data_IF_166026748790
#
_entry.id   IF_166026748790
#
_cell.length_a   1.000
_cell.length_b   1.000
_cell.length_c   1.000
_cell.angle_alpha   90.00
_cell.angle_beta   90.00
_cell.angle_gamma   90.00
#
_symmetry.space_group_name_H-M   'P 1'
#
loop_
_entity.id
_entity.type
_entity.pdbx_description
1 polymer ?
#
# COMPACT_ATOMS: atom_id res chain seq x y z
N UNK A 1 -39.73 30.87 5.12
CA UNK A 1 -39.10 29.68 4.45
C UNK A 1 -37.56 29.71 5.39
N UNK A 2 -36.75 29.62 5.98
CA UNK A 2 -35.38 29.72 6.95
C UNK A 2 -34.72 28.51 5.67
N UNK A 3 -33.73 29.37 5.00
CA UNK A 3 -33.30 28.83 4.32
C UNK A 3 -32.17 28.05 5.53
N UNK A 4 -32.19 26.66 5.24
CA UNK A 4 -31.52 25.59 6.37
C UNK A 4 -29.84 26.11 5.24
N UNK A 5 -29.08 27.00 6.67
CA UNK A 5 -27.55 27.13 5.45
C UNK A 5 -26.93 26.35 6.14
N UNK A 6 -26.18 25.07 5.48
CA UNK A 6 -25.53 24.61 6.18
C UNK A 6 -24.55 25.15 6.35
N UNK A 7 -23.96 24.64 8.01
CA UNK A 7 -23.35 25.44 8.42
C UNK A 7 -21.91 24.67 8.23
N UNK A 8 -21.08 24.74 7.19
CA UNK A 8 -20.13 24.35 6.74
C UNK A 8 -18.89 24.79 7.92
N UNK A 9 -17.59 24.40 7.94
CA UNK A 9 -16.69 24.50 8.83
C UNK A 9 -15.52 24.56 8.02
N UNK A 10 -14.20 25.23 7.67
CA UNK A 10 -13.33 25.20 6.60
C UNK A 10 -12.06 25.52 7.11
N UNK A 11 -11.11 25.12 6.94
CA UNK A 11 -9.64 25.62 7.48
C UNK A 11 -9.18 25.77 6.22
N UNK A 12 -8.12 26.99 5.41
CA UNK A 12 -7.49 27.39 4.42
C UNK A 12 -6.01 27.41 4.74
N UNK A 13 -4.93 26.83 4.17
CA UNK A 13 -3.19 26.89 4.35
C UNK A 13 -2.91 26.97 2.53
N UNK A 14 -1.59 27.32 3.09
CA UNK A 14 -0.43 27.62 1.69
C UNK A 14 0.11 26.22 1.85
N UNK A 15 -0.13 25.70 0.71
CA UNK A 15 0.97 24.75 -0.03
C UNK A 15 1.40 24.43 -0.88
N UNK A 16 2.82 24.48 -1.00
CA UNK A 16 3.87 25.15 -1.83
C UNK A 16 3.51 26.54 -2.34
N UNK A 17 2.92 26.63 -3.98
CA UNK A 17 2.87 27.71 -4.56
C UNK A 17 1.29 27.71 -4.24
N UNK A 18 0.54 26.96 -3.71
CA UNK A 18 -1.48 26.85 -3.83
C UNK A 18 -1.61 26.88 -2.62
N UNK A 19 -3.49 27.22 -2.50
CA UNK A 19 -4.02 27.07 -1.32
C UNK A 19 -5.07 26.06 -0.94
N UNK A 20 -4.72 25.42 -0.36
CA UNK A 20 -5.44 24.14 0.17
C UNK A 20 -6.73 24.39 0.92
N UNK A 21 -7.64 24.18 0.02
CA UNK A 21 -9.40 24.07 1.16
C UNK A 21 -9.40 22.83 1.62
N UNK A 22 -9.80 22.76 2.89
CA UNK A 22 -10.55 21.35 3.49
C UNK A 22 -11.70 22.05 4.23
N UNK A 23 -12.73 21.24 3.33
CA UNK A 23 -14.42 21.91 3.89
C UNK A 23 -14.81 20.50 4.73
N UNK A 24 -15.51 20.34 5.73
CA UNK A 24 -16.27 19.34 6.51
C UNK A 24 -18.07 19.95 6.84
N UNK A 25 -18.61 19.11 6.94
CA UNK A 25 -20.34 18.99 7.31
C UNK A 25 -20.89 19.71 5.82
N UNK A 26 -20.78 20.26 4.99
CA UNK A 26 -21.33 20.35 3.78
C UNK A 26 -21.19 19.50 3.03
N UNK A 27 -21.31 17.99 2.75
CA UNK A 27 -21.36 16.88 2.12
C UNK A 27 -21.45 15.51 2.88
N UNK A 28 -22.36 14.66 2.48
CA UNK A 28 -21.74 13.23 2.90
C UNK A 28 -22.16 12.63 4.40
N UNK A 29 -23.29 13.47 4.94
CA UNK A 29 -23.95 14.05 6.17
C UNK A 29 -24.07 12.70 7.14
N UNK A 30 -24.14 11.77 6.24
CA UNK A 30 -24.27 10.41 6.95
C UNK A 30 -23.44 9.59 7.74
N UNK A 31 -22.23 10.10 6.72
CA UNK A 31 -20.97 9.37 6.98
C UNK A 31 -20.37 9.35 8.67
N UNK A 32 -19.40 8.60 8.75
CA UNK A 32 -18.47 8.98 10.26
C UNK A 32 -17.29 10.29 9.82
N UNK A 33 -16.90 10.52 9.03
CA UNK A 33 -16.32 11.93 9.09
C UNK A 33 -16.19 11.82 7.24
N UNK A 34 -16.60 13.36 6.84
CA UNK A 34 -16.09 13.49 5.72
C UNK A 34 -15.25 14.64 5.21
N UNK A 35 -14.77 14.70 4.42
CA UNK A 35 -13.81 16.09 3.91
C UNK A 35 -13.65 16.67 2.31
N UNK A 36 -13.87 17.79 2.15
CA UNK A 36 -14.07 18.13 0.81
C UNK A 36 -12.81 19.28 0.45
N UNK A 37 -12.01 18.59 -0.31
CA UNK A 37 -10.39 19.07 -0.39
C UNK A 37 -10.70 19.62 -1.39
N UNK A 38 -10.40 21.00 -1.48
CA UNK A 38 -10.40 21.85 -2.97
C UNK A 38 -8.60 22.52 -3.07
N UNK A 39 -8.03 22.33 -4.10
CA UNK A 39 -6.69 22.75 -4.64
C UNK A 39 -6.61 23.35 -5.94
N UNK A 40 -7.33 24.69 -6.09
CA UNK A 40 -7.16 25.33 -7.37
C UNK A 40 -8.63 24.96 -8.00
N UNK A 41 -8.56 24.19 -9.39
CA UNK A 41 -9.60 23.25 -9.55
C UNK A 41 -10.09 21.90 -8.98
N UNK A 42 -8.98 20.92 -8.75
CA UNK A 42 -9.18 20.24 -8.37
C UNK A 42 -10.16 20.26 -6.65
N UNK A 43 -10.84 19.49 -6.94
CA UNK A 43 -11.61 18.51 -5.79
C UNK A 43 -12.35 17.30 -5.87
N UNK A 44 -11.60 17.09 -4.60
CA UNK A 44 -11.85 15.91 -4.22
C UNK A 44 -12.24 15.54 -2.67
N UNK A 45 -13.70 14.73 -2.85
CA UNK A 45 -14.33 14.02 -1.90
C UNK A 45 -14.34 12.83 -0.85
N UNK A 46 -13.13 12.88 0.22
CA UNK A 46 -12.76 11.87 1.12
C UNK A 46 -13.97 11.70 2.32
N UNK A 47 -14.58 10.54 2.41
CA UNK A 47 -15.61 9.80 2.88
C UNK A 47 -14.83 8.61 4.21
N UNK A 48 -15.32 8.88 5.68
CA UNK A 48 -15.16 7.67 6.06
C UNK A 48 -16.55 7.33 6.86
N UNK A 49 -16.57 6.14 6.95
CA UNK A 49 -17.79 5.47 7.70
C UNK A 49 -16.93 4.11 8.32
N UNK A 50 -17.23 3.80 10.22
CA UNK A 50 -16.50 3.30 11.00
C UNK A 50 -17.89 2.51 11.91
N UNK A 51 -17.62 1.31 11.71
CA UNK A 51 -18.83 0.84 12.50
C UNK A 51 -18.36 1.00 14.14
N UNK A 52 -18.64 1.18 14.87
CA UNK A 52 -18.65 1.35 16.42
C UNK A 52 -18.41 0.05 17.34
N UNK A 53 -19.06 -0.99 16.69
CA UNK A 53 -18.58 -2.60 17.01
C UNK A 53 -17.34 -3.21 16.05
N UNK A 54 -16.43 -4.25 16.72
CA UNK A 54 -15.37 -5.24 16.34
C UNK A 54 -16.50 -6.32 15.44
N UNK A 55 -16.28 -6.98 14.52
CA UNK A 55 -16.93 -8.17 14.62
C UNK A 55 -15.65 -9.73 14.88
N UNK A 56 -16.61 -10.13 15.75
CA UNK A 56 -15.66 -10.86 16.89
C UNK A 56 -15.09 -12.26 16.18
N UNK A 57 -15.36 -12.45 14.79
CA UNK A 57 -15.05 -13.42 13.96
C UNK A 57 -13.85 -12.93 13.38
N UNK A 58 -13.22 -11.70 13.06
CA UNK A 58 -12.53 -10.94 12.55
C UNK A 58 -11.19 -10.81 13.65
N UNK A 59 -10.22 -11.47 12.94
CA UNK A 59 -8.74 -11.14 13.52
C UNK A 59 -7.91 -10.17 13.24
N UNK A 60 -8.57 -9.67 12.55
CA UNK A 60 -7.03 -8.17 11.59
C UNK A 60 -7.86 -7.12 11.10
N UNK A 61 -7.24 -6.25 11.26
CA UNK A 61 -8.17 -4.88 11.33
C UNK A 61 -8.51 -4.65 9.67
N UNK A 62 -9.85 -4.87 9.72
CA UNK A 62 -10.63 -4.59 8.13
C UNK A 62 -10.92 -3.29 8.16
N UNK A 63 -9.87 -2.67 7.20
CA UNK A 63 -9.72 -1.39 6.87
C UNK A 63 -9.72 -1.59 4.97
N UNK A 64 -10.94 -0.34 4.29
CA UNK A 64 -10.95 -0.51 2.80
C UNK A 64 -10.96 0.45 2.70
N UNK A 65 -10.00 0.70 1.97
CA UNK A 65 -9.56 1.93 0.68
C UNK A 65 -10.01 1.97 -0.14
N UNK A 66 -10.76 2.55 -0.84
CA UNK A 66 -11.90 3.24 -2.54
C UNK A 66 -11.16 4.59 -3.14
N UNK A 67 -10.77 4.60 -3.98
CA UNK A 67 -10.30 5.66 -4.65
C UNK A 67 -11.06 5.73 -6.11
N UNK A 68 -11.52 6.63 -6.87
CA UNK A 68 -12.69 6.60 -7.78
C UNK A 68 -12.25 8.05 -8.75
N UNK A 69 -12.18 7.86 -10.18
CA UNK A 69 -11.86 9.00 -10.58
C UNK A 69 -13.40 9.34 -11.37
N UNK A 70 -13.93 10.18 -11.67
CA UNK A 70 -15.05 10.19 -12.15
C UNK A 70 -15.10 11.14 -13.37
N UNK A 71 -14.87 10.51 -14.42
CA UNK A 71 -14.75 11.17 -16.00
C UNK A 71 -15.50 12.42 -15.97
N UNK A 72 -16.86 13.05 -15.60
CA UNK A 72 -17.31 14.39 -15.28
C UNK A 72 -16.15 15.22 -14.62
N UNK A 73 -15.25 14.88 -14.05
CA UNK A 73 -14.70 15.71 -13.03
C UNK A 73 -13.60 16.53 -14.11
N UNK A 74 -13.36 16.41 -15.36
CA UNK A 74 -12.87 16.97 -16.40
C UNK A 74 -13.93 16.84 -17.74
N UNK A 75 -15.23 16.63 -17.15
CA UNK A 75 -16.28 17.42 -18.47
C UNK A 75 -16.39 16.18 -19.74
N UNK A 76 -15.21 15.27 -19.25
CA UNK A 76 -15.75 14.18 -20.07
C UNK A 76 -17.21 12.95 -20.28
N UNK A 77 -16.93 12.01 -21.16
CA UNK A 77 -17.71 11.08 -20.60
C UNK A 77 -16.94 9.76 -21.13
N UNK A 78 -17.28 8.85 -20.58
CA UNK A 78 -16.20 7.73 -20.63
C UNK A 78 -16.35 6.37 -22.04
N UNK A 79 -15.68 6.36 -22.57
CA UNK A 79 -15.34 5.78 -23.87
C UNK A 79 -15.69 4.55 -23.87
N UNK A 80 -16.16 3.41 -22.90
CA UNK A 80 -16.84 2.32 -23.20
C UNK A 80 -18.19 2.42 -23.57
N UNK A 81 -18.79 0.95 -23.90
CA UNK A 81 -20.44 0.83 -24.65
C UNK A 81 -21.36 1.57 -23.80
N UNK A 82 -21.18 0.93 -22.06
CA UNK A 82 -22.14 1.42 -21.30
C UNK A 82 -22.10 3.11 -20.31
N UNK A 83 -21.26 3.91 -21.38
CA UNK A 83 -20.60 5.27 -20.78
C UNK A 83 -20.67 5.45 -19.64
N UNK A 84 -20.23 4.56 -18.55
CA UNK A 84 -20.27 4.49 -16.98
C UNK A 84 -18.71 3.82 -16.74
N UNK A 85 -18.52 4.07 -15.46
CA UNK A 85 -17.37 3.67 -14.55
C UNK A 85 -18.14 2.35 -14.23
N UNK A 86 -17.02 1.20 -14.16
CA UNK A 86 -17.59 0.22 -13.46
C UNK A 86 -16.45 -0.54 -12.43
N UNK A 87 -15.45 -1.05 -13.09
CA UNK A 87 -14.33 -1.57 -12.58
C UNK A 87 -13.48 -0.54 -12.34
N UNK A 88 -12.61 -0.66 -10.62
CA UNK A 88 -11.74 0.18 -10.71
C UNK A 88 -10.54 -0.38 -11.67
N UNK A 89 -10.03 0.69 -12.26
CA UNK A 89 -8.56 0.81 -13.22
C UNK A 89 -7.24 0.26 -12.55
N UNK A 90 -6.39 -0.37 -13.08
CA UNK A 90 -5.21 -0.40 -12.13
C UNK A 90 -4.67 1.43 -11.63
N UNK A 91 -5.04 2.48 -12.14
CA UNK A 91 -4.61 3.43 -11.23
C UNK A 91 -5.19 3.96 -10.22
N UNK A 92 -6.56 3.66 -9.79
CA UNK A 92 -7.45 3.70 -8.95
C UNK A 92 -7.15 2.39 -7.98
N UNK A 93 -6.58 1.65 -8.17
CA UNK A 93 -6.42 0.25 -7.32
C UNK A 93 -4.96 1.13 -6.93
N UNK A 94 -4.11 1.15 -7.30
CA UNK A 94 -2.90 1.55 -7.32
C UNK A 94 -2.87 2.90 -6.19
N UNK A 95 -3.62 4.19 -6.14
CA UNK A 95 -4.25 5.05 -5.71
C UNK A 95 -4.63 4.94 -4.23
N UNK A 96 -5.74 3.97 -4.20
CA UNK A 96 -6.24 3.09 -3.28
C UNK A 96 -4.87 2.45 -2.36
N UNK A 97 -4.07 1.89 -2.45
CA UNK A 97 -3.43 1.08 -2.13
C UNK A 97 -2.31 2.50 -1.09
N UNK A 98 -1.79 3.28 -2.12
CA UNK A 98 -0.69 4.59 -1.50
C UNK A 98 -1.69 5.01 -0.30
N UNK A 99 -2.99 5.29 -0.48
CA UNK A 99 -3.79 5.52 0.78
C UNK A 99 -3.75 4.67 1.88
N UNK A 100 -4.02 3.60 1.71
CA UNK A 100 -4.03 2.49 2.49
C UNK A 100 -2.98 2.24 3.39
N UNK A 101 -1.83 2.26 2.71
CA UNK A 101 0.12 1.83 3.48
C UNK A 101 0.27 3.10 4.40
N UNK A 102 -0.15 4.52 4.44
CA UNK A 102 0.21 5.06 5.58
C UNK A 102 -0.80 4.94 6.52
N UNK A 103 -1.89 4.85 6.23
CA UNK A 103 -3.25 5.17 7.34
C UNK A 103 -3.64 3.84 7.94
N UNK A 104 -3.35 2.90 7.66
CA UNK A 104 -3.30 1.67 8.44
C UNK A 104 -2.53 1.51 9.72
N UNK A 105 -0.91 1.80 9.62
CA UNK A 105 -0.17 1.76 10.86
C UNK A 105 -0.63 2.68 11.97
N UNK A 106 -1.16 3.66 11.11
CA UNK A 106 -2.02 5.30 12.55
C UNK A 106 -2.88 4.37 13.31
N UNK A 107 -3.48 3.21 13.03
CA UNK A 107 -4.75 2.95 14.08
C UNK A 107 -4.47 1.55 15.24
N UNK A 108 -4.62 2.10 16.23
CA UNK A 108 -3.84 1.67 17.67
C UNK A 108 -3.90 -0.10 17.26
N UNK A 109 -2.98 -0.65 17.83
CA UNK A 109 -2.94 -2.31 17.79
C UNK A 109 -3.81 -3.05 18.39
N UNK A 110 -5.03 -4.05 17.84
CA UNK A 110 -5.94 -4.40 18.56
C UNK A 110 -6.97 -4.21 17.80
N UNK A 111 -7.24 -2.45 17.29
CA UNK A 111 -8.09 -1.91 16.78
C UNK A 111 -8.64 -3.21 15.23
N UNK A 112 -10.17 -3.48 15.74
CA UNK A 112 -10.54 -4.56 14.69
C UNK A 112 -12.11 -4.10 14.32
N UNK A 113 -12.67 -2.94 14.52
CA UNK A 113 -13.72 -2.04 13.74
C UNK A 113 -13.53 -2.05 11.99
N UNK A 114 -14.35 -2.28 11.62
CA UNK A 114 -14.53 -1.98 10.06
C UNK A 114 -14.59 -0.67 10.04
N UNK A 115 -13.50 -0.10 9.19
CA UNK A 115 -13.37 1.52 8.31
C UNK A 115 -13.34 0.91 7.09
N UNK A 116 -14.05 1.78 6.74
CA UNK A 116 -14.35 2.12 5.16
C UNK A 116 -13.90 3.48 4.50
N UNK A 117 -12.82 4.08 3.94
CA UNK A 117 -12.66 5.13 3.36
C UNK A 117 -12.52 5.17 1.95
N UNK A 118 -13.79 6.47 1.24
CA UNK A 118 -13.89 6.09 -0.19
C UNK A 118 -13.39 7.94 -0.96
N UNK A 119 -12.39 8.07 -1.36
CA UNK A 119 -11.83 9.07 -2.33
C UNK A 119 -12.59 8.91 -3.49
N UNK A 120 -13.57 10.18 -4.15
CA UNK A 120 -14.17 10.57 -5.19
C UNK A 120 -13.63 11.96 -6.05
N UNK A 121 -12.54 11.73 -7.05
CA UNK A 121 -12.16 13.05 -7.83
C UNK A 121 -13.58 13.77 -8.36
N UNK A 122 -14.09 14.57 -7.84
CA UNK A 122 -14.98 15.58 -8.14
C UNK A 122 -15.14 16.80 -9.41
N UNK A 123 -13.37 17.06 -9.52
CA UNK A 123 -13.46 18.25 -10.54
C UNK A 123 -11.56 17.98 -10.60
N UNK A 124 -11.32 18.31 -11.37
CA UNK A 124 -9.67 17.82 -11.62
C UNK A 124 -9.81 18.93 -12.98
N UNK A 125 -8.53 20.06 -12.98
CA UNK A 125 -8.00 20.73 -14.19
C UNK A 125 -7.03 19.79 -14.41
N UNK A 126 -6.63 19.12 -15.02
CA UNK A 126 -5.81 18.12 -15.76
C UNK A 126 -4.19 18.42 -15.91
N UNK A 127 -4.03 19.31 -15.31
CA UNK A 127 -2.79 19.68 -14.46
C UNK A 127 -1.89 18.78 -13.75
N UNK A 128 -2.40 18.51 -12.57
CA UNK A 128 -2.26 17.62 -11.30
C UNK A 128 -2.31 16.24 -11.17
N UNK A 129 -1.83 15.54 -10.50
CA UNK A 129 -2.72 14.19 -9.86
C UNK A 129 -3.44 14.33 -8.45
N UNK A 130 -4.61 13.88 -8.41
CA UNK A 130 -5.35 14.05 -7.49
C UNK A 130 -4.97 12.93 -6.09
N UNK A 131 -4.29 12.13 -6.49
CA UNK A 131 -3.90 11.82 -5.12
C UNK A 131 -3.80 12.36 -4.29
N UNK A 132 -2.74 12.99 -4.12
CA UNK A 132 -2.63 13.62 -2.80
C UNK A 132 -3.47 14.57 -2.24
N UNK A 133 -4.30 15.22 -3.17
CA UNK A 133 -5.70 15.99 -2.62
C UNK A 133 -6.46 14.27 -2.18
N UNK A 134 -6.89 13.76 -2.28
CA UNK A 134 -7.18 11.88 -1.50
C UNK A 134 -6.56 11.94 -0.30
N UNK A 135 -5.37 11.55 -0.15
CA UNK A 135 -4.56 11.62 0.70
C UNK A 135 -4.50 12.43 2.26
N UNK A 136 -4.75 13.98 1.41
CA UNK A 136 -4.78 14.90 2.84
C UNK A 136 -6.48 14.64 3.15
N UNK A 137 -7.47 14.58 2.03
CA UNK A 137 -8.74 14.28 2.38
C UNK A 137 -9.05 13.23 3.31
N UNK A 138 -7.96 12.18 3.03
CA UNK A 138 -8.15 10.94 3.85
C UNK A 138 -7.76 11.09 5.33
N UNK A 139 -6.91 11.71 5.69
CA UNK A 139 -6.00 12.33 6.58
C UNK A 139 -7.15 13.42 7.98
N UNK A 140 -7.73 14.32 6.82
CA UNK A 140 -8.41 15.30 7.56
C UNK A 140 -9.74 14.15 7.73
N UNK A 141 -10.34 13.55 6.45
CA UNK A 141 -11.68 13.13 7.10
C UNK A 141 -11.49 11.65 8.46
N UNK A 142 -10.78 11.44 9.02
CA UNK A 142 -10.24 10.48 9.87
C UNK A 142 -10.39 11.07 11.06
N UNK A 143 -9.31 12.54 10.59
CA UNK A 143 -9.42 13.60 12.25
C UNK A 143 -10.84 13.88 12.69
N UNK A 144 -11.55 14.57 11.61
CA UNK A 144 -12.75 14.72 11.74
C UNK A 144 -14.10 14.18 12.52
N UNK A 145 -13.05 12.40 12.11
CA UNK A 145 -14.58 11.03 12.63
C UNK A 145 -14.48 10.92 14.27
N UNK A 146 -13.79 11.59 14.70
CA UNK A 146 -13.36 10.81 15.96
C UNK A 146 -13.15 9.31 15.92
N UNK A 147 -13.00 8.81 14.93
CA UNK A 147 -12.10 7.50 15.28
C UNK A 147 -10.70 7.21 16.02
N UNK A 148 -9.99 5.93 16.49
CA UNK A 148 -8.86 6.19 16.92
C UNK A 148 -7.64 5.96 16.17
N UNK A 149 -7.42 6.85 15.75
CA UNK A 149 -6.17 7.70 14.52
C UNK A 149 -5.47 8.45 14.92
N UNK A 150 -4.06 7.75 14.67
CA UNK A 150 -2.78 8.37 15.61
C UNK A 150 -2.40 9.35 14.53
N UNK A 151 -3.32 10.28 14.06
CA UNK A 151 -2.66 11.16 12.79
C UNK A 151 -2.54 12.58 13.73
N UNK A 152 -2.88 13.82 12.83
CA UNK A 152 -2.76 13.79 11.56
C UNK A 152 -1.54 13.09 10.20
N UNK A 153 -1.81 12.30 9.19
CA UNK A 153 -0.93 12.50 8.22
C UNK A 153 -0.55 13.62 7.01
N UNK A 154 0.40 13.56 6.61
CA UNK A 154 0.59 14.72 5.73
C UNK A 154 0.94 13.87 4.08
N UNK A 155 0.73 14.18 3.55
CA UNK A 155 1.28 13.76 1.92
C UNK A 155 1.86 14.38 1.12
N UNK A 156 3.04 14.38 0.29
CA UNK A 156 3.61 15.19 -0.65
C UNK A 156 3.95 14.22 -2.02
N UNK A 157 4.01 15.27 -3.04
CA UNK A 157 4.86 14.42 -4.45
C UNK A 157 6.10 15.48 -4.72
N UNK A 158 7.18 15.04 -5.09
CA UNK A 158 8.51 15.24 -5.37
C UNK A 158 8.84 14.66 -6.40
N UNK A 159 9.09 16.13 -7.44
CA UNK A 159 9.76 15.70 -8.92
C UNK A 159 11.15 16.80 -8.59
N UNK A 160 11.65 16.21 -9.42
CA UNK A 160 12.98 16.75 -9.43
C UNK A 160 13.87 17.11 -10.97
N UNK A 161 13.82 18.57 -10.80
CA UNK A 161 13.54 18.96 -12.55
C UNK A 161 14.75 20.04 -12.31
N UNK A 162 15.64 20.18 -13.12
CA UNK A 162 16.64 21.26 -13.34
C UNK A 162 17.88 21.29 -11.75
N UNK A 163 17.85 19.98 -11.31
CA UNK A 163 18.26 20.01 -10.28
C UNK A 163 18.11 20.96 -8.85
N UNK A 164 16.80 20.61 -8.72
CA UNK A 164 16.16 20.93 -7.70
C UNK A 164 14.63 20.27 -7.50
N UNK A 165 14.22 20.02 -6.17
CA UNK A 165 13.31 19.71 -6.10
C UNK A 165 11.72 20.45 -6.19
N UNK A 166 11.10 19.98 -6.62
CA UNK A 166 9.62 20.44 -6.89
C UNK A 166 8.68 19.67 -6.29
N UNK A 167 7.67 20.48 -5.21
CA UNK A 167 6.12 20.14 -4.55
C UNK A 167 5.86 20.05 -5.32
N UNK A 168 4.56 18.76 -5.25
CA UNK A 168 3.91 18.64 -6.00
C UNK A 168 3.98 19.19 -7.86
N UNK A 169 4.67 18.75 -8.36
CA UNK A 169 4.92 18.95 -9.55
C UNK A 169 2.97 18.48 -10.63
N UNK A 170 3.40 19.53 -11.54
CA UNK A 170 2.49 19.40 -12.95
C UNK A 170 2.94 18.46 -13.57
N UNK A 171 1.77 17.77 -14.10
CA UNK A 171 2.19 16.75 -15.84
C UNK A 171 2.96 17.03 -16.21
N UNK A 172 3.53 17.96 -17.21
CA UNK A 172 4.14 18.51 -17.57
C UNK A 172 5.60 18.95 -16.99
N UNK A 173 5.59 19.22 -15.78
CA UNK A 173 6.85 18.97 -14.79
C UNK A 173 7.56 17.80 -15.11
N UNK A 174 6.35 16.50 -14.59
CA UNK A 174 6.86 15.68 -14.19
C UNK A 174 7.33 14.53 -15.43
N UNK A 175 7.27 14.94 -16.92
CA UNK A 175 7.78 14.09 -18.06
C UNK A 175 9.08 14.47 -17.96
N UNK A 176 9.52 15.57 -17.56
CA UNK A 176 11.11 16.20 -17.44
C UNK A 176 11.40 16.18 -16.34
N UNK A 177 11.28 15.24 -15.60
CA UNK A 177 11.41 14.94 -13.75
C UNK A 177 12.46 13.47 -13.95
N UNK A 178 13.45 13.57 -13.31
CA UNK A 178 14.28 12.01 -12.89
C UNK A 178 13.62 11.73 -11.66
N UNK A 179 12.67 12.10 -11.24
CA UNK A 179 12.18 11.83 -9.87
C UNK A 179 10.40 11.86 -9.84
N UNK A 180 9.82 11.05 -9.75
CA UNK A 180 8.23 10.70 -9.63
C UNK A 180 8.67 10.16 -7.79
N UNK A 181 8.22 10.92 -6.50
CA UNK A 181 8.27 10.16 -5.74
C UNK A 181 6.97 11.14 -4.56
N UNK A 182 6.43 10.17 -3.86
CA UNK A 182 5.24 10.01 -3.22
C UNK A 182 5.51 9.53 -1.91
N UNK A 183 5.46 10.15 -1.04
CA UNK A 183 5.92 10.23 0.74
C UNK A 183 4.87 10.64 1.66
N UNK A 184 4.27 10.13 2.39
CA UNK A 184 3.55 10.39 3.37
C UNK A 184 4.18 9.86 4.76
N UNK A 185 3.44 11.08 5.92
CA UNK A 185 4.39 10.63 7.40
C UNK A 185 3.41 11.29 7.93
N UNK A 186 3.71 10.82 9.43
CA UNK A 186 3.36 11.94 10.68
C UNK A 186 4.04 13.34 10.75
N UNK A 187 3.79 14.00 11.73
CA UNK A 187 4.70 15.42 12.19
C UNK A 187 6.43 14.97 12.86
N UNK A 188 6.55 13.28 13.22
CA UNK A 188 7.37 13.19 13.72
C UNK A 188 8.10 12.26 12.64
N UNK A 189 7.69 11.14 11.89
CA UNK A 189 8.23 10.15 11.08
C UNK A 189 7.40 10.06 9.50
N UNK A 190 8.15 9.57 8.63
CA UNK A 190 7.92 9.35 7.20
C UNK A 190 7.77 7.99 7.63
N UNK A 191 6.35 7.38 6.74
CA UNK A 191 5.75 6.01 6.95
C UNK A 191 5.26 5.50 5.56
N UNK A 192 5.66 5.93 4.46
CA UNK A 192 5.40 5.22 3.35
C UNK A 192 6.45 6.23 2.06
N UNK A 193 7.13 5.66 1.39
CA UNK A 193 7.63 6.16 0.25
C UNK A 193 7.07 5.27 -0.63
N UNK A 194 7.00 5.95 -2.03
CA UNK A 194 6.87 5.37 -3.31
C UNK A 194 7.59 6.08 -4.44
N UNK A 195 8.11 5.49 -5.18
CA UNK A 195 9.16 6.61 -6.46
C UNK A 195 9.08 5.70 -7.53
N UNK A 196 9.58 6.29 -8.91
CA UNK A 196 10.12 6.26 -10.17
C UNK A 196 11.16 6.83 -9.73
N UNK A 197 12.58 6.67 -10.04
CA UNK A 197 13.81 7.31 -10.46
C UNK A 197 14.18 7.01 -11.98
N UNK A 198 15.20 7.96 -12.71
CA UNK A 198 15.83 8.00 -13.38
C UNK A 198 17.38 7.76 -12.82
N UNK A 199 17.88 6.88 -11.89
CA UNK A 199 19.14 6.33 -11.62
C UNK A 199 20.20 7.44 -10.81
N UNK A 200 18.92 8.47 -9.48
CA UNK A 200 19.45 9.15 -8.82
C UNK A 200 20.02 8.72 -8.55
N UNK A 201 21.07 9.31 -7.46
CA UNK A 201 21.90 8.95 -6.16
C UNK A 201 21.13 8.72 -5.15
N UNK A 202 21.79 7.93 -4.02
CA UNK A 202 21.32 7.69 -2.50
C UNK A 202 20.56 9.10 -2.06
N UNK A 203 21.68 10.19 -2.32
CA UNK A 203 21.78 11.51 -1.25
C UNK A 203 20.54 12.04 -1.79
N UNK A 204 20.41 12.24 -3.06
CA UNK A 204 19.17 13.06 -3.93
C UNK A 204 17.92 12.07 -3.77
N UNK A 205 17.60 11.08 -3.72
CA UNK A 205 17.06 10.16 -2.75
C UNK A 205 16.89 10.44 -1.42
N UNK A 206 17.41 10.38 -0.47
CA UNK A 206 17.04 11.11 0.95
C UNK A 206 16.45 12.16 0.97
N UNK A 207 17.37 13.39 -0.01
CA UNK A 207 17.26 14.83 0.50
C UNK A 207 15.67 14.95 -0.62
N UNK A 208 14.99 14.24 -1.46
CA UNK A 208 13.31 14.31 -1.10
C UNK A 208 13.03 13.75 -0.72
N UNK A 209 12.99 12.56 0.23
CA UNK A 209 12.13 12.74 1.25
C UNK A 209 12.16 13.42 2.46
N UNK A 210 12.97 14.07 2.89
CA UNK A 210 13.30 15.58 3.73
C UNK A 210 12.73 16.95 3.62
N UNK A 211 12.60 16.77 1.97
CA UNK A 211 11.72 17.74 1.72
C UNK A 211 10.38 17.40 1.67
N UNK A 212 10.28 16.14 1.50
CA UNK A 212 8.81 16.25 1.21
C UNK A 212 8.31 16.11 2.78
N UNK A 213 8.41 15.41 3.82
CA UNK A 213 8.52 15.77 5.32
C UNK A 213 8.44 16.82 6.03
N UNK A 214 9.03 17.96 5.57
CA UNK A 214 9.42 19.52 5.62
C UNK A 214 8.20 20.26 5.10
N UNK A 215 7.80 19.67 3.85
CA UNK A 215 6.77 20.55 3.14
C UNK A 215 5.34 20.03 3.69
N UNK A 216 5.15 18.55 3.86
CA UNK A 216 3.99 18.45 4.38
C UNK A 216 3.33 18.38 5.59
N UNK A 217 4.27 19.42 6.50
CA UNK A 217 3.98 19.51 7.69
C UNK A 217 2.58 20.87 7.84
N UNK A 218 2.87 21.42 6.51
CA UNK A 218 1.38 22.76 6.50
C UNK A 218 0.52 21.93 6.35
N UNK A 219 0.10 20.54 5.97
CA UNK A 219 -0.95 19.53 5.76
C UNK A 219 -1.60 19.12 6.96
N UNK A 220 -0.12 18.48 7.81
CA UNK A 220 -0.58 17.92 8.96
C UNK A 220 -1.27 19.74 10.18
N UNK A 221 -1.26 20.60 10.27
CA UNK A 221 -1.23 21.63 10.79
C UNK A 221 -2.51 21.86 10.29
N UNK A 222 -2.84 22.11 9.41
CA UNK A 222 -4.33 22.58 8.40
C UNK A 222 -5.45 21.02 9.00
N UNK A 223 -4.84 20.25 8.46
CA UNK A 223 -6.09 18.80 9.25
C UNK A 223 -5.95 18.90 11.04
N UNK A 224 -5.18 18.99 11.33
CA UNK A 224 -4.91 19.31 12.66
C UNK A 224 -6.01 20.69 12.97
N UNK A 225 -6.31 21.75 12.44
CA UNK A 225 -6.91 22.79 13.00
C UNK A 225 -8.71 22.46 12.54
N UNK A 226 -8.74 22.02 11.35
CA UNK A 226 -10.08 21.22 10.95
C UNK A 226 -10.64 20.60 12.32
N UNK A 227 -9.84 19.41 12.95
CA UNK A 227 -9.94 18.79 14.10
C UNK A 227 -10.43 19.61 15.00
N UNK A 228 -9.70 20.14 15.40
CA UNK A 228 -10.13 21.37 16.34
C UNK A 228 -11.17 21.77 16.21
N UNK A 229 -11.73 22.86 15.29
CA UNK A 229 -12.69 23.31 14.94
C UNK A 229 -14.43 22.39 14.97
N UNK A 230 -14.22 21.38 14.03
CA UNK A 230 -14.98 20.31 13.73
C UNK A 230 -15.11 18.61 14.50
N UNK A 231 -14.44 18.16 14.69
CA UNK A 231 -14.12 17.19 15.27
C UNK A 231 -15.01 16.30 15.91
N UNK A 232 -15.24 15.04 15.67
CA UNK A 232 -16.18 14.53 16.36
C UNK A 232 -15.81 13.96 17.69
N UNK A 233 -16.21 13.86 18.99
CA UNK A 233 -15.65 13.45 20.24
C UNK A 233 -14.72 12.06 19.84
N UNK A 234 -13.96 12.01 20.41
CA UNK A 234 -12.99 10.80 20.08
C UNK A 234 -13.35 9.12 20.54
N UNK A 235 -13.26 8.42 19.63
CA UNK A 235 -13.93 6.93 20.23
C UNK A 235 -13.09 6.89 21.40
N UNK A 236 -13.63 5.79 22.36
CA UNK A 236 -12.88 5.03 23.61
C UNK A 236 -12.76 3.64 23.18
N UNK A 237 -11.58 3.40 22.80
CA UNK A 237 -11.04 2.66 22.43
C UNK A 237 -11.02 1.58 23.82
N UNK A 238 -11.52 0.43 23.97
CA UNK A 238 -11.47 -0.54 25.25
C UNK A 238 -10.20 -1.24 25.21
N UNK A 239 -9.59 -1.09 26.38
CA UNK A 239 -8.26 -1.73 26.55
C UNK A 239 -8.44 -3.33 26.74
N UNK A 240 -7.56 -3.89 25.86
CA UNK A 240 -7.48 -5.31 25.66
C UNK A 240 -6.33 -5.83 27.07
N UNK A 241 -7.16 -5.89 28.27
CA UNK A 241 -6.06 -6.55 29.77
C UNK A 241 -5.53 -8.22 29.50
N UNK A 242 -6.69 -8.86 28.49
CA UNK A 242 -6.66 -10.08 28.72
C UNK A 242 -5.41 -10.68 27.97
N UNK A 243 -4.89 -10.21 26.56
CA UNK A 243 -4.01 -10.57 25.30
C UNK A 243 -2.73 -10.30 26.56
N UNK A 244 -2.15 -9.00 27.42
CA UNK A 244 -0.93 -9.53 28.04
C UNK A 244 -0.91 -10.47 28.59
N UNK A 245 -1.72 -11.08 29.54
CA UNK A 245 -1.80 -12.02 30.79
C UNK A 245 -1.70 -13.52 29.75
N UNK A 246 -2.13 -13.75 28.53
CA UNK A 246 -2.12 -15.06 27.81
C UNK A 246 -0.44 -14.18 27.06
N UNK A 247 -0.38 -13.27 27.05
CA UNK A 247 1.38 -13.50 26.42
C UNK A 247 2.28 -13.97 27.80
N UNK A 248 1.67 -13.74 28.88
CA UNK A 248 2.72 -14.16 29.91
C UNK A 248 2.68 -15.28 30.79
N UNK A 249 1.48 -16.00 30.36
CA UNK A 249 1.63 -17.35 30.71
C UNK A 249 1.92 -18.31 28.93
N UNK A 250 2.14 -17.61 27.87
CA UNK A 250 3.22 -18.77 26.79
C UNK A 250 3.90 -18.31 27.06
N UNK A 251 4.74 -17.23 27.58
CA UNK A 251 6.43 -16.90 27.47
C UNK A 251 6.90 -17.75 28.51
N UNK A 252 6.27 -17.64 29.58
CA UNK A 252 7.05 -18.29 30.70
C UNK A 252 6.81 -20.19 30.02
N UNK A 253 5.59 -21.01 29.76
CA UNK A 253 5.57 -22.31 29.47
C UNK A 253 6.43 -22.85 27.79
N UNK A 254 6.62 -22.07 27.22
CA UNK A 254 6.82 -22.08 25.70
C UNK A 254 7.32 -21.39 24.86
N UNK A 255 8.37 -20.83 25.59
CA UNK A 255 9.69 -20.02 24.91
C UNK A 255 10.59 -20.75 24.71
N UNK A 256 11.07 -21.89 25.36
CA UNK A 256 11.99 -23.17 25.09
C UNK A 256 11.66 -23.50 23.88
N UNK A 257 11.07 -24.12 23.70
CA UNK A 257 10.20 -25.09 22.71
C UNK A 257 9.76 -24.19 21.61
N UNK A 258 9.50 -22.74 21.06
CA UNK A 258 9.43 -21.71 20.41
C UNK A 258 10.75 -21.58 19.67
N UNK A 259 11.81 -21.14 20.80
CA UNK A 259 13.11 -21.09 20.43
C UNK A 259 13.83 -22.44 19.77
N UNK A 260 13.53 -23.45 20.06
CA UNK A 260 14.17 -24.80 19.61
C UNK A 260 13.79 -24.81 18.07
N UNK A 261 12.18 -24.81 18.04
CA UNK A 261 11.51 -24.18 16.85
C UNK A 261 12.73 -23.80 15.77
N UNK A 262 12.50 -22.57 16.20
CA UNK A 262 13.21 -21.06 15.12
C UNK A 262 14.58 -21.93 14.72
N UNK A 263 15.25 -22.23 15.67
CA UNK A 263 16.94 -23.08 15.38
C UNK A 263 16.97 -24.37 13.91
N UNK A 264 15.29 -24.51 13.81
CA UNK A 264 15.75 -25.72 12.47
C UNK A 264 15.62 -24.40 11.38
N UNK A 265 16.62 -24.93 10.65
CA UNK A 265 17.17 -24.22 9.57
C UNK A 265 16.02 -24.42 8.10
N UNK A 266 15.23 -25.38 7.97
CA UNK A 266 14.41 -26.06 6.57
C UNK A 266 13.05 -25.74 7.48
N UNK A 267 12.53 -24.68 6.23
CA UNK A 267 11.29 -24.40 6.71
C UNK A 267 9.97 -25.14 6.62
N UNK A 268 10.04 -26.55 6.27
CA UNK A 268 8.84 -27.21 6.40
C UNK A 268 9.02 -28.31 7.79
N UNK A 269 9.79 -28.32 7.97
CA UNK A 269 10.37 -28.93 9.50
C UNK A 269 9.98 -28.00 10.60
N UNK A 270 10.59 -26.89 10.52
CA UNK A 270 10.77 -26.22 11.61
C UNK A 270 8.94 -25.67 11.44
N UNK A 271 7.88 -25.32 10.13
CA UNK A 271 6.49 -24.79 10.04
C UNK A 271 6.14 -26.25 10.94
N UNK A 272 6.40 -27.42 11.06
CA UNK A 272 5.51 -28.46 11.45
C UNK A 272 6.18 -28.94 12.57
N UNK A 273 7.07 -28.46 13.34
CA UNK A 273 7.48 -28.02 14.92
C UNK A 273 6.57 -26.82 15.35
N UNK A 274 6.47 -25.75 14.70
CA UNK A 274 5.67 -24.86 14.97
C UNK A 274 4.57 -25.05 15.18
N UNK A 275 3.64 -26.01 14.31
CA UNK A 275 2.57 -26.13 14.34
C UNK A 275 2.00 -27.54 15.46
N UNK A 276 3.12 -28.04 15.67
CA UNK A 276 2.92 -29.14 17.00
C UNK A 276 2.42 -28.24 18.63
N UNK A 277 3.77 -27.36 18.47
CA UNK A 277 3.47 -26.07 19.44
C UNK A 277 2.49 -25.57 19.49
N UNK A 278 1.55 -25.12 18.26
CA UNK A 278 0.28 -23.98 18.52
C UNK A 278 -0.67 -25.25 19.20
N UNK A 279 -0.85 -26.41 18.46
CA UNK A 279 -1.91 -27.76 18.75
C UNK A 279 -1.97 -27.43 20.47
N UNK A 280 -0.60 -27.87 21.04
CA UNK A 280 -0.95 -27.98 22.35
C UNK A 280 -1.19 -26.93 22.68
N UNK A 281 -0.61 -25.63 22.28
CA UNK A 281 -1.61 -24.50 22.93
C UNK A 281 -3.27 -24.34 22.97
N UNK A 282 -3.51 -24.60 21.54
CA UNK A 282 -4.97 -25.13 21.60
C UNK A 282 -5.55 -25.58 22.18
N UNK A 283 -4.87 -27.48 22.67
CA UNK A 283 -5.63 -28.16 23.66
C UNK A 283 -5.44 -27.76 24.78
N UNK A 284 -4.65 -26.97 25.39
CA UNK A 284 -4.30 -26.56 27.00
C UNK A 284 -5.62 -25.43 26.97
N UNK A 285 -5.88 -24.69 25.77
CA UNK A 285 -6.90 -23.70 26.32
C UNK A 285 -8.45 -23.97 25.39
N UNK A 286 -8.59 -25.37 25.50
CA UNK A 286 -9.73 -25.86 24.93
C UNK A 286 -11.02 -25.43 25.33
N UNK A 287 -11.07 -24.73 26.67
CA UNK A 287 -12.04 -24.79 27.20
C UNK A 287 -12.80 -23.08 26.65
N UNK A 288 -12.25 -22.27 26.31
CA UNK A 288 -12.02 -21.01 25.97
C UNK A 288 -12.98 -20.86 24.73
N UNK A 289 -14.10 -19.64 24.87
CA UNK A 289 -14.72 -19.60 23.38
C UNK A 289 -13.50 -18.93 22.68
N UNK A 290 -14.30 -18.41 21.23
CA UNK A 290 -13.59 -18.36 20.40
C UNK A 290 -12.97 -17.19 19.89
N UNK A 291 -13.59 -16.05 20.67
CA UNK A 291 -13.28 -14.85 20.89
C UNK A 291 -11.95 -14.56 21.88
N UNK A 292 -11.96 -15.41 22.97
CA UNK A 292 -10.49 -15.59 24.17
C UNK A 292 -9.37 -16.56 23.08
N UNK A 293 -9.48 -17.57 22.23
CA UNK A 293 -8.72 -18.36 21.82
C UNK A 293 -8.27 -17.39 20.76
N UNK A 294 -8.99 -16.52 19.75
CA UNK A 294 -8.61 -15.20 18.71
C UNK A 294 -7.43 -14.49 19.60
N UNK A 295 -7.27 -14.25 21.32
CA UNK A 295 -6.41 -13.62 22.10
C UNK A 295 -5.28 -14.46 22.35
N UNK A 296 -5.26 -15.80 22.33
CA UNK A 296 -4.42 -16.41 22.64
C UNK A 296 -3.60 -17.08 21.65
N UNK A 297 -3.84 -16.88 20.51
CA UNK A 297 -3.18 -16.91 19.30
C UNK A 297 -2.61 -15.51 18.59
N UNK A 298 -3.15 -14.59 19.11
CA UNK A 298 -2.39 -12.97 18.82
C UNK A 298 -1.07 -13.25 19.81
N UNK A 299 -1.36 -13.38 21.30
CA UNK A 299 -0.09 -13.81 22.40
C UNK A 299 0.89 -14.23 21.90
N UNK A 300 0.41 -16.05 20.80
CA UNK A 300 1.29 -16.83 21.01
C UNK A 300 2.20 -16.06 19.40
N UNK A 301 1.55 -15.63 18.48
CA UNK A 301 1.91 -14.79 17.60
C UNK A 301 2.75 -13.62 17.70
N UNK A 302 2.51 -13.24 18.71
CA UNK A 302 3.60 -11.40 19.05
C UNK A 302 4.62 -12.24 19.61
N UNK A 303 4.44 -13.35 20.68
CA UNK A 303 5.65 -13.93 21.04
C UNK A 303 6.63 -14.95 20.30
N UNK A 304 6.01 -15.13 18.84
CA UNK A 304 6.96 -15.72 18.11
C UNK A 304 7.81 -14.96 17.34
N UNK A 305 7.38 -13.37 17.15
CA UNK A 305 8.05 -12.46 16.39
C UNK A 305 8.91 -11.94 17.66
N UNK A 306 8.37 -11.67 18.60
CA UNK A 306 9.63 -11.71 19.70
C UNK A 306 10.58 -11.83 20.13
N UNK A 307 10.39 -13.25 20.12
CA UNK A 307 11.44 -14.48 19.90
C UNK A 307 12.66 -14.35 18.50
N UNK A 308 12.00 -14.32 17.90
CA UNK A 308 13.11 -14.28 16.37
C UNK A 308 13.63 -12.54 16.22
N UNK A 309 12.92 -11.15 16.88
CA UNK A 309 13.49 -10.39 16.44
C UNK A 309 14.61 -10.23 17.40
N UNK A 310 14.56 -10.90 18.80
CA UNK A 310 15.44 -10.44 19.56
C UNK A 310 16.76 -11.76 19.09
N UNK A 311 16.31 -12.14 18.77
CA UNK A 311 17.45 -13.48 17.83
C UNK A 311 18.47 -12.91 17.08
N UNK A 312 17.44 -12.19 16.34
CA UNK A 312 18.56 -11.65 14.39
C UNK A 312 18.97 -10.05 15.47
N UNK A 313 18.48 -9.59 16.62
CA UNK A 313 19.23 -8.57 17.39
C UNK A 313 20.37 -9.03 17.97
N UNK A 314 20.34 -9.85 18.91
CA UNK A 314 21.70 -10.64 19.83
C UNK A 314 22.87 -11.24 18.85
N UNK A 315 22.01 -12.32 17.98
CA UNK A 315 22.85 -12.84 17.77
C UNK A 315 23.49 -13.39 16.39
N UNK A 316 22.85 -11.85 15.84
CA UNK A 316 23.07 -11.60 14.11
C UNK A 316 22.44 -12.25 13.08
N UNK A 317 22.23 -13.75 13.74
CA UNK A 317 21.57 -14.52 12.82
C UNK A 317 19.84 -14.47 12.36
N UNK A 318 19.59 -14.72 10.95
CA UNK A 318 18.32 -15.20 10.88
C UNK A 318 18.16 -16.35 10.91
N UNK A 319 16.58 -16.79 10.54
CA UNK A 319 15.73 -17.86 11.08
C UNK A 319 16.19 -19.06 9.86
N UNK A 320 16.76 -18.86 9.41
CA UNK A 320 16.99 -19.69 7.85
C UNK A 320 18.94 -20.02 7.98
N UNK A 321 19.40 -19.54 9.17
CA UNK A 321 20.81 -19.35 9.98
C UNK A 321 21.57 -18.37 8.93
N UNK A 322 21.71 -18.02 7.89
CA UNK A 322 22.46 -16.76 7.64
C UNK A 322 22.58 -15.87 8.54
N UNK A 323 23.50 -14.99 8.64
CA UNK A 323 23.96 -13.78 8.59
C UNK A 323 23.13 -12.55 8.27
N UNK A 324 23.16 -11.32 8.88
CA UNK A 324 22.40 -10.36 7.96
C UNK A 324 22.97 -9.84 6.53
N UNK A 325 23.59 -10.01 6.21
CA UNK A 325 24.35 -9.52 5.03
C UNK A 325 24.42 -10.29 4.11
N UNK A 326 24.20 -11.88 3.97
CA UNK A 326 24.43 -12.89 3.03
C UNK A 326 22.97 -12.88 2.43
N UNK A 327 23.07 -13.02 1.09
CA UNK A 327 22.10 -13.25 0.58
C UNK A 327 21.97 -14.40 0.10
N UNK A 328 20.59 -14.70 0.27
CA UNK A 328 19.86 -16.74 -0.20
C UNK A 328 20.52 -16.96 -1.32
N UNK A 329 20.88 -18.24 -1.54
CA UNK A 329 21.62 -18.80 -2.87
C UNK A 329 20.88 -18.57 -4.10
N UNK A 330 21.15 -17.87 -4.94
CA UNK A 330 20.32 -17.46 -6.30
C UNK A 330 20.73 -18.35 -7.20
N UNK A 331 19.87 -19.24 -8.11
CA UNK A 331 19.76 -19.99 -9.48
C UNK A 331 18.75 -19.44 -10.53
N UNK A 332 19.45 -19.30 -11.77
CA UNK A 332 18.98 -18.54 -12.84
C UNK A 332 19.17 -19.79 -13.85
N UNK A 333 18.02 -19.69 -14.78
CA UNK A 333 17.84 -20.96 -15.97
C UNK A 333 17.16 -19.14 -16.99
N UNK A 334 17.77 -19.39 -18.24
CA UNK A 334 17.35 -18.28 -19.43
C UNK A 334 16.50 -19.43 -20.59
N UNK A 335 15.78 -19.04 -21.43
CA UNK A 335 15.40 -19.88 -22.24
C UNK A 335 14.73 -20.89 -21.99
N UNK A 336 13.87 -21.23 -20.78
CA UNK A 336 13.34 -22.21 -20.10
C UNK A 336 12.19 -22.99 -21.03
N UNK A 337 11.79 -22.27 -21.50
CA UNK A 337 10.34 -22.10 -22.47
C UNK A 337 10.99 -22.28 -23.90
N UNK A 338 10.21 -23.27 -24.85
CA UNK A 338 10.88 -23.54 -26.19
C UNK A 338 10.25 -22.30 -27.36
N UNK A 339 8.94 -22.29 -26.77
CA UNK A 339 8.50 -21.22 -28.05
C UNK A 339 7.78 -19.63 -27.22
N UNK A 340 8.38 -19.35 -26.23
CA UNK A 340 8.28 -17.56 -25.68
C UNK A 340 9.17 -16.92 -26.41
N UNK A 341 9.14 -15.77 -26.78
CA UNK A 341 10.41 -14.67 -26.87
C UNK A 341 11.40 -14.94 -26.34
N UNK A 342 11.48 -14.90 -24.99
CA UNK A 342 12.31 -14.40 -23.75
C UNK A 342 11.19 -15.20 -22.47
N UNK A 343 12.57 -16.31 -21.82
CA UNK A 343 11.74 -16.66 -20.29
C UNK A 343 13.31 -17.02 -19.61
N UNK A 344 12.69 -16.67 -18.25
CA UNK A 344 13.78 -17.43 -17.26
C UNK A 344 12.95 -17.66 -16.14
N UNK A 345 13.73 -18.32 -15.51
CA UNK A 345 13.73 -19.26 -14.02
C UNK A 345 14.57 -18.31 -13.42
N UNK A 346 14.08 -18.01 -12.27
CA UNK A 346 14.61 -17.14 -11.44
C UNK A 346 14.52 -17.39 -9.97
N UNK A 347 15.63 -18.23 -9.17
CA UNK A 347 15.18 -18.41 -7.74
C UNK A 347 16.20 -17.61 -6.50
N UNK A 348 15.41 -17.32 -5.60
CA UNK A 348 16.26 -17.22 -4.62
C UNK A 348 16.14 -17.42 -3.11
N UNK A 349 16.56 -18.76 -2.72
CA UNK A 349 16.37 -19.95 -1.77
C UNK A 349 15.06 -20.13 -2.11
N UNK A 350 13.84 -20.03 -1.08
CA UNK A 350 12.39 -20.73 -1.28
C UNK A 350 11.73 -19.45 -1.97
N UNK A 351 11.91 -18.95 -3.00
CA UNK A 351 11.07 -18.01 -3.82
C UNK A 351 11.93 -17.88 -5.05
N UNK A 352 10.58 -18.28 -5.80
CA UNK A 352 10.96 -18.50 -7.06
C UNK A 352 9.85 -17.79 -8.60
N UNK A 353 9.92 -17.17 -9.57
CA UNK A 353 9.30 -16.45 -10.37
C UNK A 353 9.94 -17.37 -11.66
N UNK A 354 8.51 -17.55 -11.98
CA UNK A 354 8.96 -18.00 -13.88
C UNK A 354 8.38 -16.92 -14.38
N UNK A 355 9.19 -16.32 -15.46
CA UNK A 355 9.18 -14.81 -16.10
C UNK A 355 9.46 -14.96 -17.59
N UNK A 356 8.05 -14.56 -18.29
CA UNK A 356 7.79 -14.55 -19.67
C UNK A 356 7.92 -13.27 -20.34
N UNK A 357 8.77 -13.14 -21.10
CA UNK A 357 8.86 -11.76 -22.08
C UNK A 357 7.92 -12.40 -23.62
N UNK A 358 7.06 -11.59 -24.04
CA UNK A 358 6.34 -11.43 -25.80
C UNK A 358 6.33 -10.13 -26.17
N UNK A 359 7.17 -10.21 -27.32
CA UNK A 359 7.43 -8.93 -28.17
C UNK A 359 5.90 -8.81 -28.99
N UNK A 360 5.58 -8.17 -29.38
CA UNK A 360 4.76 -7.46 -30.05
C UNK A 360 4.45 -6.49 -30.70
N UNK A 361 3.53 -5.99 -31.49
CA UNK A 361 3.88 -4.87 -32.82
C UNK A 361 3.09 -3.59 -31.88
N UNK A 362 3.33 -2.13 -32.17
CA UNK A 362 2.81 -1.56 -32.01
C UNK A 362 1.87 -1.17 -31.48
N UNK A 363 0.49 -1.83 -32.28
CA UNK A 363 -0.54 -1.98 -32.16
C UNK A 363 -1.00 -3.28 -31.24
N UNK A 364 -0.42 -3.96 -30.76
CA UNK A 364 -0.10 -4.45 -29.02
C UNK A 364 -0.64 -3.81 -27.99
N UNK A 365 0.36 -2.65 -28.37
CA UNK A 365 0.35 -1.46 -26.80
C UNK A 365 -1.29 -1.59 -26.46
N UNK A 366 -1.20 -1.54 -24.71
CA UNK A 366 -2.30 -1.48 -24.02
C UNK A 366 -2.48 0.21 -24.25
N UNK A 367 -4.05 0.24 -24.94
CA UNK A 367 -4.50 1.45 -24.34
C UNK A 367 -4.86 2.34 -23.23
N UNK A 368 -5.10 3.51 -22.19
CA UNK A 368 -5.18 3.51 -21.74
C UNK A 368 -6.26 4.85 -21.59
N UNK A 369 -7.32 4.82 -20.93
CA UNK A 369 -8.72 5.96 -20.76
C UNK A 369 -8.53 5.97 -19.41
N UNK A 370 -8.55 7.58 -18.97
CA UNK A 370 -8.26 8.03 -17.93
C UNK A 370 -9.00 9.51 -17.81
N UNK A 371 -9.00 10.39 -16.59
CA UNK A 371 -9.75 11.64 -16.81
C UNK A 371 -8.46 12.56 -17.21
N UNK A 372 -7.62 12.24 -17.28
CA UNK A 372 -6.19 13.05 -18.16
C UNK A 372 -6.49 12.97 -19.75
N UNK A 373 -6.59 11.72 -20.18
CA UNK A 373 -7.34 11.51 -21.47
C UNK A 373 -6.78 10.28 -22.03
N UNK A 374 -6.70 10.23 -23.02
CA UNK A 374 -5.99 8.46 -23.71
C UNK A 374 -4.84 8.50 -23.47
N UNK A 375 -4.11 7.31 -23.35
CA UNK A 375 -2.23 7.10 -23.79
C UNK A 375 -2.09 5.46 -24.24
N UNK A 376 -1.40 5.45 -24.39
CA UNK A 376 -0.55 4.30 -24.77
C UNK A 376 0.54 3.84 -24.23
N UNK A 377 0.73 2.21 -23.65
CA UNK A 377 1.46 1.58 -22.90
C UNK A 377 2.22 0.92 -23.31
N UNK A 378 3.51 0.85 -24.10
CA UNK A 378 4.25 0.07 -24.79
C UNK A 378 5.22 -1.38 -24.03
N UNK A 379 5.47 -0.76 -22.55
CA UNK A 379 4.99 -1.63 -21.57
C UNK A 379 4.42 -2.20 -20.48
N UNK A 380 3.97 -3.54 -20.57
CA UNK A 380 2.91 -4.51 -19.88
C UNK A 380 4.01 -5.26 -18.95
N UNK A 381 3.52 -5.30 -17.46
CA UNK A 381 4.13 -6.34 -16.55
C UNK A 381 2.81 -6.63 -15.87
N UNK A 382 2.46 -7.97 -15.71
CA UNK A 382 1.55 -8.92 -14.98
C UNK A 382 2.43 -9.52 -14.45
N UNK A 383 2.04 -9.47 -12.77
CA UNK A 383 2.42 -10.30 -11.30
C UNK A 383 1.51 -11.19 -11.35
N UNK A 384 1.56 -12.51 -11.23
CA UNK A 384 0.65 -13.28 -10.87
C UNK A 384 1.16 -14.00 -9.25
N UNK A 385 0.00 -14.62 -8.55
CA UNK A 385 0.70 -14.97 -6.95
C UNK A 385 -0.29 -16.06 -6.93
N UNK A 386 -0.18 -17.18 -7.69
CA UNK A 386 -1.26 -18.29 -7.42
C UNK A 386 -0.96 -19.27 -6.09
N UNK A 387 -2.22 -19.80 -5.67
CA UNK A 387 -2.29 -20.29 -3.84
C UNK A 387 -1.30 -21.20 -3.64
N UNK A 388 -1.08 -22.25 -4.65
CA UNK A 388 -0.18 -22.69 -4.62
C UNK A 388 1.55 -22.61 -4.75
N UNK A 389 1.82 -21.51 -4.81
CA UNK A 389 2.91 -20.47 -4.20
C UNK A 389 3.20 -20.47 -3.25
N UNK A 390 2.36 -20.76 -2.35
CA UNK A 390 2.82 -20.90 -0.90
C UNK A 390 2.55 -22.42 -0.20
N UNK A 391 1.82 -23.33 -0.99
CA UNK A 391 1.21 -24.34 -0.70
C UNK A 391 -0.11 -24.21 -0.41
N UNK A 392 -1.08 -23.71 -0.58
CA UNK A 392 -2.46 -23.26 -0.15
C UNK A 392 -3.50 -23.89 -1.33
N UNK A 393 -4.56 -23.93 -0.98
CA UNK A 393 -5.60 -24.16 -1.66
C UNK A 393 -6.30 -22.64 -2.23
N UNK A 394 -6.60 -22.77 -3.18
CA UNK A 394 -7.55 -21.23 -3.41
C UNK A 394 -7.73 -21.77 -5.09
N UNK A 395 -8.63 -20.80 -5.21
CA UNK A 395 -9.88 -20.16 -6.46
C UNK A 395 -8.95 -19.27 -7.24
N UNK A 396 -8.58 -20.01 -8.89
CA UNK A 396 -8.67 -19.07 -9.74
C UNK A 396 -9.20 -17.60 -9.95
N UNK A 397 -8.59 -16.78 -9.46
CA UNK A 397 -9.85 -15.39 -9.67
C UNK A 397 -8.77 -14.55 -10.02
N UNK A 398 -9.33 -13.43 -10.96
CA UNK A 398 -8.53 -12.56 -11.23
C UNK A 398 -7.69 -11.25 -10.02
N UNK A 399 -6.87 -10.48 -10.96
CA UNK A 399 -5.67 -10.34 -10.20
C UNK A 399 -6.15 -9.41 -8.66
N UNK A 400 -5.73 -9.77 -7.65
CA UNK A 400 -6.03 -8.91 -6.54
C UNK A 400 -5.36 -7.82 -6.62
N UNK A 401 -5.48 -6.59 -5.69
CA UNK A 401 -5.13 -5.43 -5.19
C UNK A 401 -3.30 -5.41 -5.24
N UNK A 402 -2.79 -6.81 -4.31
CA UNK A 402 -1.50 -6.89 -4.00
C UNK A 402 -0.60 -7.18 -5.18
N UNK A 403 -1.47 -8.22 -6.32
CA UNK A 403 -0.89 -8.60 -7.47
C UNK A 403 -0.99 -7.26 -8.11
N UNK A 404 -1.83 -6.64 -8.19
CA UNK A 404 -1.37 -5.05 -9.42
C UNK A 404 -0.11 -4.39 -8.61
N UNK A 405 -0.06 -4.20 -7.43
CA UNK A 405 0.53 -3.31 -6.35
C UNK A 405 1.82 -4.00 -6.76
N UNK A 406 2.63 -5.48 -6.47
CA UNK A 406 3.71 -5.93 -7.00
C UNK A 406 3.78 -6.16 -8.16
N UNK A 407 3.06 -6.21 -9.53
CA UNK A 407 3.29 -5.98 -10.96
C UNK A 407 4.10 -4.70 -11.19
N UNK A 408 3.47 -3.60 -10.54
CA UNK A 408 3.67 -1.95 -11.00
C UNK A 408 4.87 -1.83 -10.29
N UNK A 409 5.09 -2.16 -9.03
CA UNK A 409 6.81 -2.25 -8.68
C UNK A 409 7.63 -2.45 -9.25
N UNK A 410 7.51 -3.70 -10.04
CA UNK A 410 8.44 -4.37 -10.85
C UNK A 410 8.56 -4.00 -12.31
N UNK A 411 7.69 -3.49 -12.59
CA UNK A 411 7.16 -2.46 -14.18
C UNK A 411 8.19 -1.02 -13.90
N UNK A 412 7.74 -0.30 -12.50
CA UNK A 412 9.14 0.46 -12.65
C UNK A 412 9.78 0.68 -12.40
N UNK A 413 10.56 -0.39 -11.97
CA UNK A 413 11.72 -1.15 -11.79
C UNK A 413 12.90 -1.00 -12.87
N UNK A 414 12.11 -1.71 -13.93
CA UNK A 414 12.15 -1.96 -15.07
C UNK A 414 12.64 -1.18 -15.97
N UNK A 415 11.44 -0.19 -15.87
CA UNK A 415 11.14 1.01 -16.80
C UNK A 415 12.38 1.57 -17.17
N UNK A 416 12.84 2.28 -16.44
CA UNK A 416 14.27 3.01 -15.70
C UNK A 416 15.85 2.72 -16.96
N UNK A 417 15.71 1.30 -16.97
CA UNK A 417 16.39 0.79 -17.90
C UNK A 417 16.25 0.10 -19.46
N UNK A 418 15.04 0.76 -19.78
CA UNK A 418 14.40 -0.03 -20.89
C UNK A 418 14.89 1.00 -21.99
N UNK A 419 15.14 -0.04 -22.92
CA UNK A 419 15.31 1.33 -24.20
C UNK A 419 14.25 1.93 -24.49
N UNK A 420 14.44 3.06 -25.11
CA UNK A 420 13.57 4.07 -25.70
C UNK A 420 13.20 3.50 -26.77
N UNK A 421 11.12 3.55 -27.51
CA UNK A 421 10.55 3.05 -28.04
C UNK A 421 10.99 3.54 -29.65
N UNK A 422 11.71 4.46 -29.56
CA UNK A 422 12.52 4.94 -31.01
C UNK A 422 13.88 3.94 -31.59
N UNK A 423 14.88 3.34 -30.53
CA UNK A 423 15.80 2.25 -30.61
C UNK A 423 15.14 0.85 -30.31
N UNK A 424 13.98 0.90 -29.59
CA UNK A 424 13.54 -1.16 -29.56
C UNK A 424 11.21 -0.58 -30.07
N UNK A 425 11.93 -0.84 -31.02
CA UNK A 425 10.23 -1.02 -31.90
C UNK A 425 9.21 -1.19 -31.50
N UNK A 426 9.18 -2.72 -30.72
CA UNK A 426 8.37 -3.51 -30.02
C UNK A 426 7.76 -2.89 -29.11
N UNK A 427 6.42 -3.72 -29.03
CA UNK A 427 5.75 -3.71 -27.53
C UNK A 427 6.18 -5.02 -26.66
N UNK A 428 6.63 -4.72 -25.10
CA UNK A 428 6.76 -5.35 -24.39
C UNK A 428 5.68 -5.86 -23.65
N UNK A 429 5.39 -7.33 -23.49
CA UNK A 429 4.64 -7.69 -22.48
C UNK A 429 5.39 -8.81 -21.81
N UNK A 430 5.58 -8.62 -20.38
CA UNK A 430 6.16 -9.08 -19.51
C UNK A 430 5.52 -10.22 -18.51
N UNK A 431 5.45 -10.90 -17.71
CA UNK A 431 4.22 -11.88 -17.15
C UNK A 431 5.25 -13.20 -16.63
N UNK A 432 5.08 -12.71 -15.31
CA UNK A 432 5.84 -13.17 -14.03
C UNK A 432 5.01 -14.25 -13.01
N UNK A 433 5.30 -15.65 -13.39
CA UNK A 433 4.15 -16.25 -12.36
C UNK A 433 5.11 -16.67 -10.93
N UNK A 434 4.81 -16.77 -10.14
CA UNK A 434 5.62 -16.73 -8.83
C UNK A 434 5.12 -18.27 -8.75
N UNK A 435 6.01 -19.25 -8.59
CA UNK A 435 5.90 -21.07 -8.50
C UNK A 435 6.10 -20.97 -7.02
N UNK A 436 7.05 -20.29 -6.21
CA UNK A 436 7.14 -20.30 -5.01
C UNK A 436 7.50 -19.10 -4.56
N UNK A 437 6.99 -19.06 -2.67
CA UNK A 437 7.22 -17.51 -1.84
C UNK A 437 7.87 -17.90 -0.73
N UNK A 438 8.68 -17.28 -0.25
CA UNK A 438 8.94 -17.13 1.21
C UNK A 438 9.79 -15.60 1.49
N UNK A 439 9.19 -14.78 1.35
CA UNK A 439 9.33 -12.82 0.88
C UNK A 439 9.90 -12.69 -0.42
N UNK A 440 9.34 -11.51 -0.46
CA UNK A 440 10.03 -10.59 -1.74
C UNK A 440 10.12 -11.09 -3.00
N UNK A 441 8.61 -11.65 -3.46
CA UNK A 441 8.17 -11.78 -5.20
C UNK A 441 8.03 -11.28 -5.65
N UNK A 442 7.88 -10.28 -5.48
CA UNK A 442 8.18 -8.38 -6.26
C UNK A 442 10.12 -8.30 -7.09
N UNK A 443 10.96 -8.69 -5.70
CA UNK A 443 11.81 -8.73 -6.36
C UNK A 443 12.52 -9.93 -6.96
N UNK A 444 12.16 -10.66 -7.16
CA UNK A 444 12.18 -11.84 -7.56
C UNK A 444 11.79 -12.23 -9.22
N UNK A 445 10.68 -11.24 -9.04
CA UNK A 445 9.76 -10.43 -10.69
C UNK A 445 11.20 -9.41 -11.27
N UNK A 446 11.32 -8.66 -10.48
CA UNK A 446 12.34 -7.54 -10.82
C UNK A 446 13.46 -8.47 -11.91
N UNK A 447 14.24 -9.18 -10.78
CA UNK A 447 15.05 -10.35 -11.11
C UNK A 447 14.89 -10.86 -12.78
N UNK A 448 13.85 -12.08 -12.48
CA UNK A 448 13.59 -12.37 -13.33
C UNK A 448 12.97 -11.55 -14.98
N UNK A 449 12.75 -10.44 -14.69
CA UNK A 449 12.06 -9.75 -15.74
C UNK A 449 13.49 -9.25 -16.74
N UNK A 450 14.74 -8.97 -15.66
CA UNK A 450 16.04 -8.45 -16.34
C UNK A 450 16.51 -9.40 -17.27
N UNK A 451 16.16 -10.74 -16.92
CA UNK A 451 16.92 -11.81 -17.55
C UNK A 451 15.57 -12.77 -18.94
N UNK A 452 14.57 -12.41 -18.62
CA UNK A 452 13.80 -12.92 -19.78
C UNK A 452 13.82 -12.12 -21.03
#
# INVERSE_FOLDING_TARGET
MEKNKLESQSVEFAYGNKTVKLETHKGARQTTGAVLVTIDDLVVLATVVAKKEADPKKDFFPLAVFYQEKFYATGAIPGGFFKREARPTERETLTSRLIDRPVRPLFPEGFKNEVQVFCTVLSSGKDYNPDIAAMIGTSAALCVAGVPFDGPMGAARVGFVDGNYVLNPSYEELENSFLDMVVAGTKEAVLMVESEAKELSEDLMLGAVLFAHQEMQAVIKGCQELKDKAGKEDWVVAIDEETPGFYSELKDKHTTAIEAAFKIVNKSERTEALSVIKNTIVDEYEDLDDMKMSKVMGAFKKLESDIVRKSIIENKTRIDGRDEDTVRPIYVETGILPKTHGSSLFTRGETQALVVATLGSTRDAQRIESIEGQDTDHFMLHYNFPAYSVGEIGMPMGPKRREIGHGNLAKRAIKAVLPDTDEFGYTLRVVSEITESNGSSSMATVCGTSLS
#
